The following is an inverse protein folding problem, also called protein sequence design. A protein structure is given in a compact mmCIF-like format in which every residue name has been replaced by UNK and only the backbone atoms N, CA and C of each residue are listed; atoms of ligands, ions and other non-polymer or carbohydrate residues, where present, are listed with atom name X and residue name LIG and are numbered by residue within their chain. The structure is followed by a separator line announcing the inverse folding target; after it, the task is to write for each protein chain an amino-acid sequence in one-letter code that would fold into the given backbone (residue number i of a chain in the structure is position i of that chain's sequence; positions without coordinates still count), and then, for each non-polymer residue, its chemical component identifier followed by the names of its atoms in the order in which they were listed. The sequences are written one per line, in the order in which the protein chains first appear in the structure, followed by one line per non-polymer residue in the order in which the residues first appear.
data_IF_185844848826
#
_entry.id   IF_185844848826
#
_cell.length_a   1.000
_cell.length_b   1.000
_cell.length_c   1.000
_cell.angle_alpha   90.00
_cell.angle_beta   90.00
_cell.angle_gamma   90.00
#
_symmetry.space_group_name_H-M   'P 1'
#
loop_
_entity.id
_entity.type
_entity.pdbx_description
1 polymer ?
#
# COMPACT_ATOMS: atom_id res chain seq x y z
N UNK A 1 15.08 7.52 -26.98
CA UNK A 1 15.04 7.07 -25.46
C UNK A 1 14.93 8.61 -24.83
N UNK A 2 13.47 8.25 -24.25
CA UNK A 2 12.50 9.83 -23.93
C UNK A 2 13.56 10.13 -22.36
N UNK A 3 13.90 11.04 -21.86
CA UNK A 3 14.56 11.65 -20.64
C UNK A 3 13.85 10.55 -19.27
N UNK A 4 14.45 10.59 -18.76
CA UNK A 4 13.77 10.06 -17.32
C UNK A 4 13.09 10.92 -16.78
N UNK A 5 12.56 12.24 -16.71
CA UNK A 5 12.04 13.10 -16.36
C UNK A 5 10.76 13.37 -17.39
N UNK A 6 10.87 12.35 -18.73
CA UNK A 6 9.64 12.55 -19.62
C UNK A 6 8.56 11.41 -19.55
N UNK A 7 9.46 10.43 -19.09
CA UNK A 7 8.28 8.86 -18.71
C UNK A 7 7.70 9.28 -17.63
N UNK A 8 7.92 9.91 -16.28
CA UNK A 8 7.85 10.18 -14.97
C UNK A 8 6.35 11.37 -15.67
N UNK A 9 6.64 12.55 -16.43
CA UNK A 9 5.70 13.08 -16.58
C UNK A 9 4.58 12.35 -17.91
N UNK A 10 4.60 11.85 -18.37
CA UNK A 10 4.17 11.29 -19.00
C UNK A 10 3.20 10.05 -18.31
N UNK A 11 4.06 9.25 -17.34
CA UNK A 11 3.14 8.84 -16.45
C UNK A 11 2.05 9.79 -15.63
N UNK A 12 2.62 10.51 -15.18
CA UNK A 12 1.23 12.16 -14.54
C UNK A 12 0.35 11.88 -15.42
N UNK A 13 0.76 12.68 -16.47
CA UNK A 13 -0.55 13.24 -17.60
C UNK A 13 -1.30 11.83 -17.26
N UNK A 14 -1.10 10.67 -18.06
CA UNK A 14 -2.12 9.19 -17.95
C UNK A 14 -2.54 9.00 -16.98
N UNK A 15 -2.29 9.06 -15.70
CA UNK A 15 -2.81 9.28 -14.22
C UNK A 15 -4.09 9.94 -14.04
N UNK A 16 -3.49 11.29 -15.10
CA UNK A 16 -4.48 12.42 -14.68
C UNK A 16 -5.69 12.49 -15.52
N UNK A 17 -5.62 11.93 -16.57
CA UNK A 17 -6.52 11.69 -17.87
C UNK A 17 -7.66 10.44 -17.81
N UNK A 18 -7.08 9.76 -16.55
CA UNK A 18 -7.43 8.25 -16.81
C UNK A 18 -7.99 8.13 -15.25
N UNK A 19 -7.76 9.17 -14.29
CA UNK A 19 -7.98 8.77 -12.80
C UNK A 19 -9.75 9.23 -12.47
N UNK A 20 -10.53 9.35 -13.46
CA UNK A 20 -12.09 9.34 -13.32
C UNK A 20 -12.79 7.74 -14.33
N UNK A 21 -11.95 7.34 -15.14
CA UNK A 21 -12.21 6.15 -15.78
C UNK A 21 -12.17 5.06 -15.04
N UNK A 22 -9.98 5.07 -14.39
CA UNK A 22 -10.06 3.76 -13.70
C UNK A 22 -10.16 3.70 -12.37
N UNK A 23 -11.20 2.92 -12.07
CA UNK A 23 -11.57 2.76 -10.41
C UNK A 23 -10.56 2.61 -9.32
N UNK A 24 -9.47 1.82 -9.67
CA UNK A 24 -8.48 1.28 -9.01
C UNK A 24 -7.65 2.83 -8.81
N UNK A 25 -7.14 3.47 -9.61
CA UNK A 25 -6.78 4.91 -9.66
C UNK A 25 -7.52 6.23 -8.33
N UNK A 26 -8.75 5.86 -8.49
CA UNK A 26 -9.90 6.53 -7.77
C UNK A 26 -9.65 6.50 -6.65
N UNK A 27 -9.92 5.25 -6.14
CA UNK A 27 -9.60 4.41 -4.97
C UNK A 27 -8.11 4.84 -4.29
N UNK A 28 -6.92 4.29 -5.09
CA UNK A 28 -5.62 5.22 -4.31
C UNK A 28 -5.26 6.52 -3.73
N UNK A 29 -6.17 7.17 -4.58
CA UNK A 29 -6.80 8.80 -4.64
C UNK A 29 -6.98 9.22 -3.11
N UNK A 30 -8.63 8.32 -3.21
CA UNK A 30 -9.55 8.75 -2.72
C UNK A 30 -9.73 8.17 -0.88
N UNK A 31 -9.49 6.45 -1.22
CA UNK A 31 -10.03 5.74 -0.18
C UNK A 31 -8.86 4.38 -0.94
N UNK A 32 -7.66 4.60 -0.20
CA UNK A 32 -6.97 3.47 -0.35
C UNK A 32 -6.87 2.38 0.08
N UNK A 33 -7.99 2.14 1.47
CA UNK A 33 -8.57 1.25 2.49
C UNK A 33 -9.53 0.34 1.78
N UNK A 34 -9.95 0.97 1.00
CA UNK A 34 -11.04 0.17 0.28
C UNK A 34 -10.14 -1.15 -1.05
N UNK A 35 -8.99 -0.44 -1.42
CA UNK A 35 -7.83 -1.21 -2.54
C UNK A 35 -7.57 -3.02 -1.51
N UNK A 36 -7.86 -3.75 -2.86
CA UNK A 36 -7.86 -4.72 -2.79
C UNK A 36 -6.50 -5.97 -3.96
N UNK A 37 -6.04 -6.62 -2.86
CA UNK A 37 -5.29 -7.42 -4.12
C UNK A 37 -5.62 -7.73 -5.91
N UNK A 38 -6.55 -8.03 -5.99
CA UNK A 38 -7.31 -7.83 -7.27
C UNK A 38 -6.87 -6.42 -8.16
N UNK A 39 -7.82 -5.55 -7.37
CA UNK A 39 -7.21 -4.33 -8.03
C UNK A 39 -6.22 -3.62 -8.45
N UNK A 40 -5.30 -3.70 -7.00
CA UNK A 40 -3.93 -3.49 -7.78
C UNK A 40 -3.22 -3.97 -8.90
N UNK A 41 -3.50 -5.52 -8.68
CA UNK A 41 -3.09 -6.57 -10.10
C UNK A 41 -3.75 -6.15 -11.10
N UNK A 42 -5.07 -5.93 -11.02
CA UNK A 42 -5.49 -5.57 -12.53
C UNK A 42 -4.97 -3.97 -12.90
N UNK A 43 -4.72 -3.19 -12.48
CA UNK A 43 -4.36 -1.84 -12.67
C UNK A 43 -2.49 -1.93 -13.15
N UNK A 44 -1.91 -2.94 -12.07
CA UNK A 44 -0.34 -3.11 -12.54
C UNK A 44 -0.42 -3.91 -13.76
N UNK A 45 -1.65 -4.43 -14.48
CA UNK A 45 -1.49 -5.29 -15.94
C UNK A 45 -2.08 -4.14 -16.87
N UNK A 46 -2.47 -3.63 -16.68
CA UNK A 46 -3.23 -2.20 -17.20
C UNK A 46 -2.22 -1.51 -17.33
N UNK A 47 -1.59 -0.64 -16.47
CA UNK A 47 -0.65 0.74 -16.68
C UNK A 47 1.16 -0.13 -17.30
N UNK A 48 1.34 -1.51 -17.11
CA UNK A 48 2.30 -2.17 -17.91
C UNK A 48 1.67 -2.66 -19.72
N UNK A 49 0.11 -2.76 -19.85
CA UNK A 49 0.26 -2.33 -21.35
C UNK A 49 0.17 -0.95 -21.94
N UNK A 50 0.35 0.01 -21.03
CA UNK A 50 0.51 1.08 -21.37
C UNK A 50 2.16 1.81 -21.72
N UNK A 51 3.13 0.74 -20.76
CA UNK A 51 4.40 1.10 -21.16
C UNK A 51 4.70 1.66 -19.60
N UNK A 52 3.88 1.66 -18.85
CA UNK A 52 4.11 1.98 -17.21
C UNK A 52 3.84 0.55 -16.55
N UNK A 53 5.27 0.38 -16.79
CA UNK A 53 5.75 -0.78 -15.55
C UNK A 53 6.58 0.14 -14.11
N UNK A 54 6.63 -0.82 -12.82
CA UNK A 54 7.03 -0.46 -11.42
C UNK A 54 8.61 -0.52 -11.89
N UNK A 55 9.30 -1.46 -12.74
CA UNK A 55 10.92 -1.03 -12.94
C UNK A 55 11.25 -0.14 -13.68
N UNK A 56 10.53 0.57 -14.38
CA UNK A 56 10.65 1.39 -15.25
C UNK A 56 10.57 2.79 -14.77
N UNK A 57 9.59 2.92 -13.81
CA UNK A 57 9.16 3.78 -13.04
C UNK A 57 9.95 4.05 -12.20
N UNK A 58 10.72 2.73 -11.30
CA UNK A 58 11.79 3.11 -10.26
C UNK A 58 13.02 3.64 -10.78
N UNK A 59 13.40 2.96 -12.21
CA UNK A 59 14.98 3.59 -12.54
C UNK A 59 14.66 5.46 -13.32
N UNK A 60 13.63 5.82 -13.46
CA UNK A 60 12.95 7.26 -14.17
C UNK A 60 13.38 7.82 -12.67
N UNK A 61 12.44 7.04 -12.00
CA UNK A 61 12.59 8.13 -10.52
C UNK A 61 14.08 7.87 -9.60
N UNK A 62 14.79 6.93 -9.75
CA UNK A 62 16.02 7.26 -9.29
C UNK A 62 17.06 8.07 -10.10
N UNK A 63 17.38 8.20 -11.69
CA UNK A 63 17.85 8.89 -12.55
C UNK A 63 17.15 10.96 -12.15
N UNK A 64 16.21 11.05 -12.18
CA UNK A 64 15.46 12.04 -12.30
C UNK A 64 15.72 12.66 -10.93
N UNK A 65 15.45 11.94 -9.81
CA UNK A 65 15.52 12.98 -8.73
C UNK A 65 16.46 12.18 -8.05
N UNK A 66 17.63 11.26 -8.07
CA UNK A 66 19.11 11.03 -7.73
C UNK A 66 17.84 10.17 -6.24
N UNK A 67 17.36 9.71 -6.00
CA UNK A 67 16.64 9.22 -5.21
C UNK A 67 16.53 7.13 -5.51
N UNK A 68 17.05 6.68 -4.65
CA UNK A 68 16.95 5.30 -4.57
C UNK A 68 15.54 4.65 -3.80
N UNK A 69 14.49 4.85 -4.05
CA UNK A 69 12.89 4.43 -3.39
C UNK A 69 12.52 2.91 -3.62
N UNK A 70 12.41 2.06 -2.53
CA UNK A 70 11.98 1.11 -2.83
C UNK A 70 10.20 1.25 -2.75
N UNK A 71 9.40 2.39 -3.91
CA UNK A 71 8.20 2.55 -3.90
C UNK A 71 7.74 1.10 -4.71
N UNK A 72 6.36 1.08 -4.26
CA UNK A 72 5.55 0.24 -4.86
C UNK A 72 4.32 1.08 -5.97
N UNK A 73 3.77 0.73 -6.50
CA UNK A 73 2.79 1.54 -7.44
C UNK A 73 2.36 2.87 -6.93
N UNK A 74 1.49 2.20 -5.45
CA UNK A 74 0.43 3.13 -5.31
C UNK A 74 1.53 4.26 -4.37
N UNK A 75 2.91 4.00 -4.51
CA UNK A 75 3.17 5.47 -3.62
C UNK A 75 3.28 6.06 -4.80
N UNK A 76 3.92 5.83 -5.82
CA UNK A 76 4.33 6.72 -6.93
C UNK A 76 3.09 7.32 -7.74
N UNK A 77 1.95 6.27 -7.75
CA UNK A 77 0.70 6.82 -8.36
C UNK A 77 0.17 8.18 -7.30
N UNK A 78 0.13 8.02 -5.58
CA UNK A 78 0.23 8.95 -4.81
C UNK A 78 0.78 10.20 -4.99
N UNK A 79 2.04 10.03 -5.08
CA UNK A 79 3.35 11.18 -5.46
C UNK A 79 3.01 12.11 -6.35
N UNK A 80 2.46 11.15 -7.30
CA UNK A 80 2.31 12.34 -8.50
C UNK A 80 1.13 12.96 -8.83
N UNK A 81 0.33 12.27 -8.01
CA UNK A 81 -1.22 12.73 -7.92
C UNK A 81 -1.57 13.95 -7.01
N UNK A 82 -0.55 13.31 -5.83
CA UNK A 82 -1.21 14.49 -4.94
C UNK A 82 0.01 15.06 -4.15
N UNK A 83 0.97 14.75 -4.80
CA UNK A 83 2.27 15.91 -4.42
C UNK A 83 2.80 15.02 -3.24
N UNK A 84 2.29 14.02 -2.87
CA UNK A 84 3.13 13.75 -1.85
C UNK A 84 4.49 13.84 -1.91
N UNK A 85 5.42 13.12 -0.63
CA UNK A 85 6.56 12.59 -0.20
C UNK A 85 6.53 11.40 -0.82
N UNK A 86 7.17 10.61 -1.56
CA UNK A 86 7.58 9.43 -2.62
C UNK A 86 8.26 8.55 -1.37
N UNK A 87 7.58 7.75 -0.32
CA UNK A 87 8.11 6.87 0.53
C UNK A 87 7.62 5.28 0.01
N UNK A 88 9.10 4.57 0.44
CA UNK A 88 9.23 2.87 0.65
C UNK A 88 7.58 2.02 1.31
N UNK A 89 7.57 1.32 0.66
CA UNK A 89 6.16 0.54 1.17
C UNK A 89 6.33 0.06 2.85
N UNK A 90 7.73 -0.54 3.00
CA UNK A 90 8.60 -0.54 4.03
C UNK A 90 8.32 0.34 5.23
N UNK A 91 8.33 1.69 4.74
CA UNK A 91 8.45 2.64 6.12
C UNK A 91 6.88 3.18 5.93
N UNK A 92 6.17 3.15 5.28
CA UNK A 92 4.72 3.22 5.27
C UNK A 92 4.18 2.37 6.37
N UNK A 93 4.38 1.14 5.95
CA UNK A 93 3.70 -0.37 6.99
C UNK A 93 4.30 0.13 8.19
N UNK A 94 5.87 0.30 8.73
CA UNK A 94 6.54 0.61 10.03
C UNK A 94 5.83 1.64 10.67
N UNK A 95 5.54 2.69 9.96
CA UNK A 95 4.79 4.02 10.32
C UNK A 95 3.63 3.78 11.03
N UNK A 96 2.54 2.89 10.26
CA UNK A 96 1.50 2.66 10.74
C UNK A 96 1.70 1.56 11.58
N UNK A 97 2.50 0.90 12.08
CA UNK A 97 2.35 -0.34 12.89
C UNK A 97 2.88 0.91 14.38
N UNK A 98 3.82 1.10 14.25
CA UNK A 98 4.26 1.88 15.10
C UNK A 98 3.14 2.91 16.14
N UNK A 99 2.58 3.84 14.86
CA UNK A 99 1.41 4.50 15.51
C UNK A 99 0.33 3.50 16.33
N UNK A 100 -0.15 2.26 15.89
CA UNK A 100 -0.73 1.38 16.27
C UNK A 100 -0.54 0.59 17.47
N UNK A 101 0.48 0.58 17.71
CA UNK A 101 1.63 -0.14 19.03
C UNK A 101 0.99 0.62 20.07
N UNK A 102 1.33 2.37 20.10
CA UNK A 102 1.17 3.35 20.64
C UNK A 102 -0.57 3.72 21.16
N UNK A 103 -1.48 3.08 20.78
CA UNK A 103 -2.84 3.48 21.17
C UNK A 103 -3.45 2.43 22.07
N UNK A 104 -2.31 1.38 23.02
CA UNK A 104 -3.19 1.18 23.53
C UNK A 104 -2.31 -0.30 24.01
N UNK A 105 -2.13 -1.13 25.37
CA UNK A 105 -1.71 -2.32 25.80
C UNK A 105 -2.01 -3.37 24.84
N UNK A 106 -1.30 -3.75 23.97
CA UNK A 106 -1.34 -5.47 23.26
C UNK A 106 -0.62 -5.93 23.85
N UNK A 107 -1.96 -7.37 24.07
CA UNK A 107 -1.02 -8.28 25.18
C UNK A 107 0.14 -9.21 24.53
N UNK A 108 0.67 -9.99 24.70
CA UNK A 108 1.87 -10.88 24.07
C UNK A 108 1.56 -11.36 23.21
N UNK A 109 0.50 -11.99 23.01
CA UNK A 109 -0.03 -13.35 21.66
C UNK A 109 -0.38 -12.13 20.80
N UNK A 110 -1.13 -11.08 20.82
CA UNK A 110 -1.63 -9.93 19.83
C UNK A 110 -0.44 -9.27 19.13
N UNK A 111 0.54 -9.16 20.42
CA UNK A 111 1.52 -8.32 19.67
C UNK A 111 2.21 -9.35 18.46
N UNK A 112 2.56 -10.23 18.70
CA UNK A 112 2.62 -11.75 17.50
C UNK A 112 2.38 -11.82 16.44
N UNK A 113 0.92 -12.02 16.52
CA UNK A 113 -0.25 -11.44 15.55
C UNK A 113 0.28 -10.62 14.43
N UNK A 114 0.15 -9.35 15.17
CA UNK A 114 0.27 -7.52 14.54
C UNK A 114 1.89 -7.58 13.76
N UNK A 115 2.94 -8.56 14.32
CA UNK A 115 4.26 -8.07 14.28
C UNK A 115 3.98 -8.92 12.65
N UNK A 116 3.46 -10.45 12.33
CA UNK A 116 2.99 -10.96 11.22
C UNK A 116 2.35 -10.65 10.32
N UNK A 117 1.44 -9.65 10.66
CA UNK A 117 0.91 -9.02 9.81
C UNK A 117 1.35 -7.73 8.92
N UNK A 118 2.31 -7.27 10.19
CA UNK A 118 3.34 -6.12 9.57
C UNK A 118 4.09 -6.64 8.42
N UNK A 119 4.89 -7.63 8.85
CA UNK A 119 6.02 -8.21 7.88
C UNK A 119 5.27 -9.12 6.37
N UNK A 120 4.22 -9.64 6.62
CA UNK A 120 3.33 -9.72 5.52
C UNK A 120 2.86 -8.48 4.37
N UNK A 121 2.62 -7.36 5.05
CA UNK A 121 2.28 -5.97 4.37
C UNK A 121 3.72 -5.42 4.14
N UNK A 122 5.03 -5.66 4.32
CA UNK A 122 5.95 -5.55 4.22
C UNK A 122 6.62 -6.46 2.81
N UNK A 123 5.89 -7.65 2.94
CA UNK A 123 6.30 -8.11 1.73
C UNK A 123 5.46 -8.09 0.62
N UNK A 124 4.31 -8.44 0.90
CA UNK A 124 2.75 -8.24 0.03
C UNK A 124 1.79 -7.16 -0.48
N UNK A 125 2.45 -6.06 0.26
CA UNK A 125 1.36 -5.15 0.39
C UNK A 125 0.22 -4.85 1.20
N UNK A 126 -1.39 -4.60 0.83
CA UNK A 126 -2.04 -4.50 1.35
C UNK A 126 -2.67 -6.08 1.86
N UNK A 127 -2.97 -6.52 3.19
CA UNK A 127 -3.65 -7.71 3.82
C UNK A 127 -4.92 -7.23 4.30
N UNK A 128 -5.68 -7.77 3.41
CA UNK A 128 -7.37 -8.03 3.72
C UNK A 128 -7.62 -8.82 4.69
N UNK A 129 -8.94 -8.74 4.71
CA UNK A 129 -9.70 -10.23 5.96
C UNK A 129 -9.36 -11.40 5.45
N UNK A 130 -9.69 -11.57 3.63
CA UNK A 130 -9.64 -12.97 2.70
C UNK A 130 -7.94 -13.40 2.79
N UNK A 131 -7.38 -12.38 3.27
CA UNK A 131 -5.94 -13.22 3.28
C UNK A 131 -5.43 -13.83 4.23
N UNK A 132 -6.25 -13.61 5.46
CA UNK A 132 -5.99 -14.37 6.43
C UNK A 132 -6.65 -15.76 6.60
N UNK A 133 -7.01 -16.07 5.75
CA UNK A 133 -7.25 -17.50 5.32
C UNK A 133 -6.74 -18.19 4.35
N UNK A 134 -5.64 -17.32 4.31
CA UNK A 134 -4.40 -17.42 3.38
C UNK A 134 -3.20 -18.44 4.03
N UNK A 135 -1.85 -18.73 3.40
CA UNK A 135 -0.97 -18.74 4.26
C UNK A 135 -0.38 -17.36 4.30
N UNK A 136 0.61 -17.28 5.75
CA UNK A 136 0.72 -18.49 6.36
C UNK A 136 0.09 -18.09 7.47
N UNK A 137 -1.37 -17.61 7.29
CA UNK A 137 -2.09 -17.36 8.41
C UNK A 137 -3.17 -18.49 8.71
N UNK A 138 -3.30 -19.15 7.74
CA UNK A 138 -4.35 -20.47 7.59
C UNK A 138 -4.03 -21.65 8.69
N UNK A 139 -2.19 -21.64 8.86
CA UNK A 139 -1.62 -22.48 9.78
C UNK A 139 -1.93 -22.37 11.11
N UNK A 140 -2.29 -21.03 11.48
CA UNK A 140 -2.54 -20.66 13.04
C UNK A 140 -4.17 -20.21 13.14
N UNK A 141 -4.91 -20.87 11.98
CA UNK A 141 -6.77 -21.14 12.05
C UNK A 141 -7.22 -20.13 11.64
N UNK A 142 -6.48 -19.16 10.74
CA UNK A 142 -7.48 -18.76 9.43
C UNK A 142 -8.00 -16.73 10.45
N UNK A 143 -8.61 -16.40 9.15
CA UNK A 143 -9.31 -15.33 9.76
C UNK A 143 -9.96 -15.83 11.42
N UNK A 144 -11.52 -15.93 11.80
CA UNK A 144 -11.64 -16.61 12.43
C UNK A 144 -11.09 -16.83 13.86
N UNK A 145 -9.90 -17.96 14.14
CA UNK A 145 -9.11 -18.13 14.80
C UNK A 145 -8.49 -16.62 15.65
N UNK A 146 -7.94 -16.03 14.66
CA UNK A 146 -7.00 -14.56 14.37
C UNK A 146 -7.67 -13.97 15.53
N UNK A 147 -9.20 -13.36 14.33
CA UNK A 147 -10.26 -12.00 15.04
C UNK A 147 -10.56 -12.56 16.71
N UNK A 148 -10.51 -14.13 17.20
CA UNK A 148 -11.27 -13.70 18.30
C UNK A 148 -9.80 -13.37 19.26
N UNK A 149 -8.36 -13.59 19.05
CA UNK A 149 -7.44 -12.98 19.78
C UNK A 149 -7.69 -11.59 19.64
N UNK A 150 -8.31 -10.86 19.08
CA UNK A 150 -8.69 -9.61 19.34
C UNK A 150 -10.25 -9.16 19.47
N UNK A 151 -11.12 -9.93 20.34
CA UNK A 151 -11.94 -9.76 21.02
C UNK A 151 -12.85 -9.62 19.08
N UNK A 152 -13.12 -10.21 18.15
CA UNK A 152 -13.80 -9.65 17.00
C UNK A 152 -13.30 -7.91 16.61
N UNK A 153 -12.65 -7.71 16.86
CA UNK A 153 -12.28 -6.35 16.61
C UNK A 153 -10.94 -6.04 15.41
N UNK A 154 -10.45 -7.39 14.98
CA UNK A 154 -9.70 -7.42 13.90
C UNK A 154 -9.45 -6.51 12.59
N UNK A 155 -10.98 -6.67 11.80
CA UNK A 155 -11.25 -5.87 10.70
C UNK A 155 -11.46 -4.39 10.60
N UNK A 156 -11.22 -3.71 12.30
CA UNK A 156 -11.66 -2.41 12.41
C UNK A 156 -9.90 -2.30 12.49
N UNK A 157 -8.98 -2.75 13.14
CA UNK A 157 -7.96 -2.95 13.05
C UNK A 157 -6.63 -2.81 11.56
N UNK A 158 -7.72 -3.70 10.85
CA UNK A 158 -6.69 -4.02 9.76
C UNK A 158 -7.06 -2.59 8.94
N UNK A 159 -8.34 -1.60 9.08
CA UNK A 159 -8.75 -0.58 8.46
C UNK A 159 -8.10 0.42 8.87
N UNK A 160 -7.79 0.55 10.10
CA UNK A 160 -7.09 2.14 10.66
C UNK A 160 -5.49 1.77 10.24
N UNK A 161 -5.13 0.38 10.70
CA UNK A 161 -3.29 0.40 9.99
C UNK A 161 -3.29 0.37 8.38
N UNK A 162 -4.04 0.62 7.08
CA UNK A 162 -4.52 1.24 6.38
C UNK A 162 -4.47 2.83 6.25
N UNK A 163 -5.55 3.34 7.42
CA UNK A 163 -5.69 4.21 7.16
C UNK A 163 -4.07 5.07 7.61
N UNK A 164 -3.48 4.45 8.37
CA UNK A 164 -1.98 5.10 8.78
C UNK A 164 -1.08 5.02 7.64
N UNK A 165 -1.16 3.73 6.74
CA UNK A 165 -0.31 3.52 6.08
C UNK A 165 -0.03 5.03 4.46
N UNK A 166 -1.77 5.51 4.52
CA UNK A 166 -1.81 6.42 3.33
C UNK A 166 -2.27 8.05 3.91
N UNK A 167 -2.92 8.35 4.97
CA UNK A 167 -3.79 9.46 5.78
C UNK A 167 -2.52 9.83 6.35
N UNK A 168 -1.61 9.60 6.95
CA UNK A 168 -0.43 9.80 7.74
C UNK A 168 0.30 11.35 7.07
N UNK A 169 0.19 12.05 6.32
CA UNK A 169 0.85 12.54 5.68
C UNK A 169 0.03 14.00 5.17
N UNK A 170 -1.62 14.04 6.13
CA UNK A 170 -2.30 15.46 5.57
C UNK A 170 -1.79 16.26 6.67
N UNK A 171 -0.85 16.96 6.40
CA UNK A 171 -0.53 17.92 6.67
C UNK A 171 -1.72 19.31 6.34
N UNK A 172 -2.90 19.31 7.29
CA UNK A 172 -3.39 20.93 6.90
C UNK A 172 -2.14 22.06 6.70
#
# INVERSE_FOLDING_TARGET
MDKPEDYIEGFRRYLEENQNEIAALKLIATSPTQLKRADLKELSLLLDTKGYNLRTLHDAWKNAKRQDVAADIIAYIRTLMLGSVLESREDRVKKAFLRLYQEQNWTVPQKSLLQRIEKQMIAEGIVTVEDLDKQPFDEIGGFERINKRFENHLPAILQKINTYMYNGNQTA
#
